data_IF_512123334327
#
_entry.id   IF_512123334327
#
_cell.length_a   1.000
_cell.length_b   1.000
_cell.length_c   1.000
_cell.angle_alpha   90.00
_cell.angle_beta   90.00
_cell.angle_gamma   90.00
#
_symmetry.space_group_name_H-M   'P 1'
#
loop_
_entity.id
_entity.type
_entity.pdbx_description
1 polymer ?
#
# COMPACT_ATOMS: atom_id res chain seq x y z
N UNK A 1 -37.40 -33.77 -11.50
CA UNK A 1 -35.68 -33.82 -10.98
C UNK A 1 -35.07 -33.49 -11.52
N UNK A 2 -34.50 -31.77 -11.79
CA UNK A 2 -32.99 -32.32 -12.84
C UNK A 2 -32.64 -31.42 -11.57
N UNK A 3 -31.07 -32.40 -12.02
CA UNK A 3 -29.80 -31.46 -10.96
C UNK A 3 -28.64 -30.54 -11.98
N UNK A 4 -28.78 -29.63 -11.34
CA UNK A 4 -28.01 -28.90 -12.27
C UNK A 4 -26.30 -28.84 -11.80
N UNK A 5 -25.69 -29.06 -12.39
CA UNK A 5 -24.36 -29.29 -12.36
C UNK A 5 -23.12 -28.15 -12.62
N UNK A 6 -23.03 -27.31 -11.54
CA UNK A 6 -22.29 -26.24 -11.86
C UNK A 6 -20.85 -26.46 -12.47
N UNK A 7 -19.74 -26.21 -13.30
CA UNK A 7 -19.20 -26.28 -13.87
C UNK A 7 -18.18 -25.57 -12.72
N UNK A 8 -17.45 -25.74 -11.80
CA UNK A 8 -16.17 -25.47 -11.13
C UNK A 8 -15.29 -25.95 -11.98
N UNK A 9 -14.49 -24.79 -12.89
CA UNK A 9 -13.51 -24.97 -13.41
C UNK A 9 -12.68 -23.29 -13.88
N UNK A 10 -11.97 -22.73 -13.71
CA UNK A 10 -11.45 -21.75 -14.76
C UNK A 10 -10.47 -20.13 -14.43
N UNK A 11 -10.29 -20.39 -12.81
CA UNK A 11 -9.65 -18.81 -12.69
C UNK A 11 -8.04 -19.55 -12.20
N UNK A 12 -7.76 -20.90 -11.82
CA UNK A 12 -6.47 -21.30 -11.34
C UNK A 12 -5.68 -21.52 -12.58
N UNK A 13 -5.58 -20.46 -13.16
CA UNK A 13 -4.50 -21.14 -14.59
C UNK A 13 -4.27 -20.10 -15.78
N UNK A 14 -3.61 -18.72 -15.63
CA UNK A 14 -3.22 -18.20 -16.04
C UNK A 14 -2.13 -17.22 -15.18
N UNK A 15 -1.36 -17.02 -14.54
CA UNK A 15 -0.70 -16.60 -13.78
C UNK A 15 0.71 -17.70 -13.91
N UNK A 16 0.80 -18.49 -14.68
CA UNK A 16 1.84 -19.84 -14.93
C UNK A 16 2.77 -19.37 -16.16
N UNK A 17 2.44 -18.34 -16.88
CA UNK A 17 3.08 -18.40 -18.05
C UNK A 17 3.25 -17.00 -18.36
N UNK A 18 3.25 -15.62 -18.24
CA UNK A 18 4.10 -14.39 -17.61
C UNK A 18 4.95 -14.50 -16.83
N UNK A 19 6.08 -14.12 -17.73
CA UNK A 19 7.78 -13.88 -16.71
C UNK A 19 8.20 -14.86 -16.20
N UNK A 20 8.54 -15.67 -16.26
CA UNK A 20 9.64 -16.57 -15.58
C UNK A 20 10.90 -16.48 -15.39
N UNK A 21 11.51 -15.14 -16.25
CA UNK A 21 12.98 -15.11 -16.29
C UNK A 21 13.29 -14.16 -16.13
N UNK A 22 12.85 -13.01 -15.20
CA UNK A 22 13.80 -11.98 -14.07
C UNK A 22 13.92 -12.35 -12.79
N UNK A 23 15.42 -12.47 -12.48
CA UNK A 23 15.72 -12.62 -11.16
C UNK A 23 14.72 -11.57 -10.32
N UNK A 24 14.88 -12.18 -8.78
CA UNK A 24 14.43 -11.13 -7.97
C UNK A 24 15.49 -10.17 -7.60
N UNK A 25 15.65 -8.97 -7.62
CA UNK A 25 16.68 -7.71 -7.86
C UNK A 25 17.12 -8.37 -6.01
N UNK A 26 18.74 -8.15 -5.75
CA UNK A 26 19.39 -8.69 -4.94
C UNK A 26 18.91 -7.99 -3.84
N UNK A 27 18.66 -6.53 -4.14
CA UNK A 27 17.89 -5.64 -2.87
C UNK A 27 16.45 -5.91 -2.15
N UNK A 28 15.81 -6.87 -3.03
CA UNK A 28 14.61 -6.88 -2.24
C UNK A 28 14.46 -8.08 -1.30
N UNK A 29 16.04 -8.63 -1.24
CA UNK A 29 16.09 -9.73 -0.19
C UNK A 29 15.52 -9.20 1.43
N UNK A 30 15.74 -7.47 1.48
CA UNK A 30 14.74 -7.85 3.00
C UNK A 30 13.37 -7.64 3.38
N UNK A 31 12.21 -8.06 2.50
CA UNK A 31 11.29 -8.64 2.40
C UNK A 31 10.16 -7.49 1.86
N UNK A 32 11.07 -6.33 1.27
CA UNK A 32 10.21 -5.18 0.80
C UNK A 32 10.66 -4.42 -0.15
N UNK A 33 9.92 -3.63 -0.66
CA UNK A 33 10.02 -2.31 -1.77
C UNK A 33 11.12 -1.55 -1.73
N UNK A 34 12.35 -1.80 -2.61
CA UNK A 34 13.01 -0.29 -2.23
C UNK A 34 12.37 1.07 -2.30
N UNK A 35 12.72 2.24 -1.64
CA UNK A 35 11.73 3.16 -1.24
C UNK A 35 11.33 3.93 -2.44
N UNK A 36 13.11 3.63 -3.37
CA UNK A 36 12.78 4.71 -5.05
C UNK A 36 12.21 4.22 -5.95
N UNK A 37 11.68 2.62 -5.86
CA UNK A 37 10.96 2.06 -6.60
C UNK A 37 9.51 2.28 -6.31
N UNK A 38 9.04 2.37 -4.95
CA UNK A 38 7.56 1.99 -4.68
C UNK A 38 6.82 3.86 -5.32
N UNK A 39 7.40 4.82 -6.01
CA UNK A 39 6.65 5.75 -6.73
C UNK A 39 6.42 5.42 -8.39
N UNK A 40 7.32 4.21 -8.36
CA UNK A 40 7.55 4.04 -10.09
C UNK A 40 6.59 2.94 -10.21
N UNK A 41 5.94 2.62 -9.69
CA UNK A 41 5.02 2.01 -9.51
C UNK A 41 3.52 2.08 -9.89
N UNK A 42 2.92 3.65 -9.25
CA UNK A 42 2.06 4.10 -9.40
C UNK A 42 1.60 4.12 -10.77
N UNK A 43 0.61 3.70 -11.30
CA UNK A 43 -0.37 3.86 -13.06
C UNK A 43 0.74 2.39 -13.64
N UNK A 44 1.22 1.28 -13.04
CA UNK A 44 1.14 0.36 -13.48
C UNK A 44 0.20 -0.67 -13.63
N UNK A 45 0.17 -1.32 -14.48
CA UNK A 45 -0.93 -2.63 -14.70
C UNK A 45 -0.37 -3.34 -13.26
N UNK A 46 -1.50 -4.50 -12.65
CA UNK A 46 -0.83 -5.37 -11.84
C UNK A 46 -0.70 -6.89 -12.33
N UNK A 47 -0.53 -6.35 -13.90
CA UNK A 47 0.40 -7.60 -14.77
C UNK A 47 1.63 -7.07 -15.02
N UNK A 48 2.49 -5.92 -14.85
CA UNK A 48 3.29 -5.30 -15.34
C UNK A 48 4.44 -6.30 -14.73
N UNK A 49 5.42 -6.50 -15.23
CA UNK A 49 6.39 -7.58 -14.94
C UNK A 49 7.08 -6.89 -13.44
N UNK A 50 6.92 -5.44 -12.75
CA UNK A 50 7.55 -4.94 -11.49
C UNK A 50 6.57 -5.43 -10.91
N UNK A 51 5.67 -4.94 -10.60
CA UNK A 51 4.36 -5.64 -10.10
C UNK A 51 4.21 -7.49 -9.44
N UNK A 52 4.12 -7.94 -10.95
CA UNK A 52 4.34 -9.06 -10.50
C UNK A 52 5.96 -10.02 -9.15
N UNK A 53 6.94 -9.00 -10.04
CA UNK A 53 8.24 -9.84 -9.35
C UNK A 53 7.97 -8.53 -7.50
N UNK A 54 7.15 -7.35 -7.43
CA UNK A 54 6.85 -7.29 -5.54
C UNK A 54 6.16 -8.77 -5.54
N UNK A 55 4.99 -9.06 -6.03
CA UNK A 55 4.61 -10.53 -5.70
C UNK A 55 5.27 -11.55 -5.12
N UNK A 56 6.49 -11.62 -5.85
CA UNK A 56 7.34 -12.70 -5.55
C UNK A 56 8.50 -12.35 -4.90
N UNK A 57 8.67 -11.33 -4.36
CA UNK A 57 9.77 -11.02 -3.02
C UNK A 57 9.08 -10.74 -1.99
N UNK A 58 7.63 -10.71 -1.95
CA UNK A 58 6.51 -11.16 -0.78
C UNK A 58 6.81 -13.07 -0.18
N UNK A 59 6.95 -12.83 1.17
CA UNK A 59 6.59 -14.09 1.62
C UNK A 59 4.92 -14.90 1.83
N UNK A 60 4.37 -13.97 1.59
CA UNK A 60 2.80 -14.80 1.98
C UNK A 60 2.76 -14.35 0.57
N UNK A 61 1.47 -15.02 0.14
CA UNK A 61 0.67 -14.53 -1.17
C UNK A 61 -0.63 -13.14 -0.30
N UNK A 62 -0.91 -12.36 -1.00
CA UNK A 62 -1.51 -11.87 -0.58
C UNK A 62 -3.23 -11.72 -0.70
N UNK A 63 -3.52 -11.25 0.12
CA UNK A 63 -5.51 -11.08 -0.04
C UNK A 63 -6.34 -9.83 -0.94
N UNK A 64 -6.41 -11.00 -1.58
CA UNK A 64 -7.62 -9.96 -2.41
C UNK A 64 -8.34 -9.56 -1.74
N UNK A 65 -9.05 -7.87 -1.98
CA UNK A 65 -10.59 -7.44 -1.51
C UNK A 65 -10.99 -6.70 -2.12
N UNK A 66 -12.56 -6.97 -3.10
CA UNK A 66 -12.51 -5.92 -3.82
C UNK A 66 -13.91 -4.85 -3.14
N UNK A 67 -13.78 -3.94 -3.89
CA UNK A 67 -14.60 -2.50 -3.34
C UNK A 67 -15.16 -1.81 -4.94
N UNK A 68 -15.95 -1.25 -4.30
CA UNK A 68 -16.66 -0.31 -5.47
C UNK A 68 -15.88 1.05 -5.02
N UNK A 69 -15.39 1.62 -6.20
CA UNK A 69 -15.07 3.75 -6.58
C UNK A 69 -15.99 3.95 -7.09
N UNK A 70 -17.18 4.85 -6.55
CA UNK A 70 -18.42 5.19 -6.82
C UNK A 70 -19.21 3.61 -7.74
N UNK A 71 -19.07 3.61 -9.07
CA UNK A 71 -19.57 2.61 -9.74
C UNK A 71 -18.36 1.63 -9.74
N UNK A 72 -17.42 1.55 -10.42
CA UNK A 72 -16.42 0.73 -10.69
C UNK A 72 -16.00 -0.08 -10.34
N UNK A 73 -15.69 -1.65 -9.99
CA UNK A 73 -14.96 -2.16 -9.25
C UNK A 73 -13.48 -2.14 -9.32
N UNK A 74 -12.93 -1.81 -7.66
CA UNK A 74 -11.79 -1.48 -7.79
C UNK A 74 -11.18 -2.57 -6.70
N UNK A 75 -9.69 -2.91 -6.62
CA UNK A 75 -9.62 -3.92 -5.86
C UNK A 75 -8.33 -3.81 -4.55
N UNK A 76 -7.61 -4.33 -3.77
CA UNK A 76 -6.40 -4.39 -3.46
C UNK A 76 -5.88 -5.69 -3.13
N UNK A 77 -4.39 -5.57 -3.23
CA UNK A 77 -3.95 -6.76 -2.50
C UNK A 77 -3.06 -6.56 -1.22
N UNK A 78 -3.55 -7.01 -0.62
CA UNK A 78 -3.47 -7.02 1.10
C UNK A 78 -2.54 -8.12 1.76
N UNK A 79 -0.85 -7.98 1.53
CA UNK A 79 -0.45 -8.71 2.34
C UNK A 79 0.05 -8.05 4.07
N UNK A 80 -0.94 -8.21 4.62
CA UNK A 80 -0.45 -7.94 5.61
C UNK A 80 -0.13 -8.44 6.85
N UNK A 81 0.85 -9.67 6.96
CA UNK A 81 1.58 -10.16 7.31
C UNK A 81 3.07 -9.49 7.68
N UNK A 82 3.26 -8.79 5.98
CA UNK A 82 4.32 -7.99 5.16
C UNK A 82 3.64 -6.12 5.62
N UNK A 83 2.84 -6.09 6.09
CA UNK A 83 2.96 -4.33 6.30
C UNK A 83 2.40 -3.89 4.93
N UNK A 84 1.72 -4.08 3.76
CA UNK A 84 1.66 -4.06 2.83
C UNK A 84 0.25 -4.44 1.93
N UNK A 85 -0.32 -2.80 1.57
CA UNK A 85 -1.18 -3.09 0.46
C UNK A 85 -0.59 -2.33 -0.78
N UNK A 86 -1.13 -2.78 -1.94
CA UNK A 86 -1.72 -2.08 -2.83
C UNK A 86 -3.33 -1.99 -3.44
N UNK A 87 -3.23 -0.59 -3.78
CA UNK A 87 -5.00 -0.65 -4.43
C UNK A 87 -4.35 -0.62 -5.63
N UNK A 88 -5.64 -1.05 -6.83
CA UNK A 88 -5.95 -1.04 -7.99
C UNK A 88 -7.17 0.05 -8.30
N UNK A 89 -7.23 0.82 -9.58
CA UNK A 89 -8.21 1.30 -10.58
C UNK A 89 -9.08 -0.06 -10.65
N UNK A 90 -10.14 0.67 -11.62
CA UNK A 90 -10.95 0.04 -12.17
C UNK A 90 -10.36 -1.02 -13.25
N UNK A 91 -9.46 -0.27 -13.97
CA UNK A 91 -8.59 -0.75 -15.04
C UNK A 91 -8.05 -1.75 -14.28
N UNK A 92 -7.54 -1.74 -13.08
CA UNK A 92 -6.39 -2.42 -12.93
C UNK A 92 -5.01 -2.13 -12.89
N UNK A 93 -5.04 -0.70 -12.93
CA UNK A 93 -3.65 0.24 -12.83
C UNK A 93 -3.48 0.54 -11.27
N UNK A 94 -2.06 0.76 -10.49
CA UNK A 94 -1.90 0.67 -9.35
C UNK A 94 -2.22 2.22 -9.20
N UNK A 95 -3.38 2.33 -8.18
CA UNK A 95 -3.73 3.63 -7.47
C UNK A 95 -2.68 4.27 -6.22
N UNK A 96 -2.30 3.51 -5.33
CA UNK A 96 -1.61 3.74 -4.37
C UNK A 96 -1.31 2.68 -3.82
N UNK A 97 -0.33 2.67 -2.89
CA UNK A 97 0.66 1.92 -2.37
C UNK A 97 0.67 2.31 -1.40
N UNK A 98 0.60 1.45 0.50
CA UNK A 98 0.49 1.54 1.49
C UNK A 98 1.39 0.71 2.68
N UNK A 99 1.90 0.85 3.40
CA UNK A 99 3.16 0.82 4.13
C UNK A 99 2.14 0.84 5.57
N UNK A 100 2.73 -0.32 6.38
CA UNK A 100 2.09 0.04 8.03
C UNK A 100 3.20 -0.62 8.95
N UNK A 101 2.97 0.22 10.18
CA UNK A 101 4.69 0.47 11.08
C UNK A 101 3.96 -0.87 11.82
N UNK A 102 3.33 -1.78 11.65
CA UNK A 102 2.62 -2.90 12.79
C UNK A 102 1.64 -2.25 13.97
N UNK A 103 1.31 -0.96 14.03
CA UNK A 103 0.55 -0.27 15.03
C UNK A 103 -0.77 -0.30 14.86
N UNK A 104 -1.05 -1.09 13.31
CA UNK A 104 -2.85 -1.68 13.72
C UNK A 104 -2.87 -3.20 13.53
N UNK A 105 -3.78 -3.12 14.05
CA UNK A 105 -4.19 -4.71 14.38
C UNK A 105 -4.39 -5.29 13.42
N UNK A 106 -4.73 -4.76 12.22
CA UNK A 106 -4.54 -5.69 10.77
C UNK A 106 -3.42 -5.96 10.22
N UNK A 107 -2.32 -5.24 10.32
CA UNK A 107 -1.38 -5.58 9.27
C UNK A 107 -0.20 -5.45 10.65
N UNK A 108 0.84 -6.56 9.89
CA UNK A 108 2.36 -6.55 10.68
C UNK A 108 2.66 -5.18 9.83
N UNK A 109 4.29 -5.38 10.61
CA UNK A 109 5.06 -4.33 10.32
C UNK A 109 5.79 -4.35 9.23
N UNK A 110 6.11 -3.07 8.01
CA UNK A 110 6.34 -3.00 6.81
C UNK A 110 7.98 -3.11 6.97
N UNK A 111 8.91 -4.42 6.28
CA UNK A 111 9.83 -4.25 6.55
C UNK A 111 10.99 -3.65 5.69
N UNK A 112 10.49 -2.71 4.88
CA UNK A 112 11.39 -1.91 3.91
C UNK A 112 11.51 -0.72 4.24
N UNK A 113 12.24 0.18 3.30
CA UNK A 113 12.36 1.80 3.56
C UNK A 113 10.85 2.30 3.37
N UNK A 114 10.88 3.25 3.58
CA UNK A 114 9.64 4.46 3.99
C UNK A 114 10.34 5.55 2.46
N UNK A 115 9.41 5.99 1.48
CA UNK A 115 9.69 7.10 0.65
C UNK A 115 10.34 8.47 1.68
N UNK A 116 11.03 9.17 0.78
CA UNK A 116 11.01 10.53 1.11
C UNK A 116 12.27 10.68 2.61
N UNK A 117 12.75 9.43 2.96
CA UNK A 117 13.51 8.86 4.16
C UNK A 117 12.60 9.07 5.50
N UNK A 118 11.51 8.69 5.12
CA UNK A 118 10.49 8.57 6.50
C UNK A 118 11.08 6.85 6.97
N UNK A 119 10.34 6.75 8.37
CA UNK A 119 10.84 6.43 9.49
C UNK A 119 9.46 6.16 10.22
N UNK A 120 8.68 5.12 10.67
CA UNK A 120 7.82 4.74 11.56
C UNK A 120 8.17 5.17 12.94
N UNK A 121 9.39 5.51 13.66
CA UNK A 121 9.61 6.11 14.27
C UNK A 121 9.37 7.43 14.39
N UNK A 122 9.34 8.58 13.54
CA UNK A 122 9.48 9.73 13.12
C UNK A 122 7.74 10.15 13.71
N UNK A 123 7.75 10.96 14.35
CA UNK A 123 6.71 11.99 15.20
C UNK A 123 6.21 13.24 14.03
N UNK A 124 5.34 13.85 14.68
CA UNK A 124 4.97 14.98 13.48
C UNK A 124 5.83 16.06 13.28
N UNK A 125 6.92 16.35 14.61
CA UNK A 125 7.91 17.67 14.20
C UNK A 125 8.69 16.90 13.15
N UNK A 126 9.29 15.60 13.42
CA UNK A 126 10.10 14.87 12.27
C UNK A 126 9.78 14.98 11.14
N UNK A 127 8.45 14.69 10.82
CA UNK A 127 8.20 14.19 9.40
C UNK A 127 7.74 16.07 9.14
N UNK A 128 7.72 16.82 9.89
CA UNK A 128 7.58 18.44 9.47
C UNK A 128 8.93 18.86 8.65
N UNK A 129 9.84 18.70 9.68
CA UNK A 129 10.88 19.22 9.14
C UNK A 129 12.14 18.09 8.01
N UNK A 130 11.33 16.96 7.75
CA UNK A 130 11.66 16.23 6.44
C UNK A 130 11.27 16.83 5.28
N UNK A 131 9.83 16.85 5.51
CA UNK A 131 8.59 17.56 4.41
C UNK A 131 8.28 18.46 4.19
N UNK A 132 8.20 19.38 5.20
CA UNK A 132 7.37 20.74 5.05
C UNK A 132 6.14 20.56 6.53
N UNK A 133 5.71 21.63 5.78
CA UNK A 133 3.70 21.05 6.64
C UNK A 133 3.38 20.85 5.48
N UNK A 134 2.39 19.53 6.41
CA UNK A 134 1.08 19.44 5.64
C UNK A 134 0.52 20.47 5.02
N UNK A 135 0.12 19.89 3.67
CA UNK A 135 -0.89 20.82 2.82
C UNK A 135 -2.54 20.82 3.21
N UNK A 136 -2.65 19.88 3.67
CA UNK A 136 -4.07 19.17 4.51
C UNK A 136 -4.12 18.15 5.44
N UNK A 137 -4.46 18.44 6.33
CA UNK A 137 -5.04 17.55 7.64
C UNK A 137 -6.26 17.43 7.99
N UNK A 138 -6.59 15.80 7.91
CA UNK A 138 -7.31 15.28 8.37
C UNK A 138 -7.37 15.05 10.07
N UNK A 139 -8.43 15.82 10.81
CA UNK A 139 -8.51 15.62 11.98
C UNK A 139 -8.85 14.70 12.71
N UNK A 140 -8.50 14.05 13.72
CA UNK A 140 -8.85 12.20 14.33
C UNK A 140 -10.50 12.74 14.50
N UNK A 141 -11.11 11.43 14.18
CA UNK A 141 -12.52 10.92 14.58
C UNK A 141 -12.30 10.48 15.69
N UNK A 142 -12.66 10.08 17.04
CA UNK A 142 -12.53 9.38 18.06
C UNK A 142 -12.93 7.96 17.69
N UNK A 143 -11.85 7.26 17.53
CA UNK A 143 -12.22 5.84 17.54
C UNK A 143 -12.42 5.37 16.09
N UNK A 144 -12.44 6.36 15.23
CA UNK A 144 -13.02 5.62 13.57
C UNK A 144 -12.14 6.30 12.85
N UNK A 145 -11.08 7.40 13.19
CA UNK A 145 -10.36 8.00 12.27
C UNK A 145 -9.68 8.56 12.57
N UNK A 146 -8.16 7.88 12.33
CA UNK A 146 -6.82 8.47 12.74
C UNK A 146 -6.03 9.66 12.55
N UNK A 147 -5.70 10.48 13.22
CA UNK A 147 -4.94 11.75 12.40
C UNK A 147 -4.10 11.53 11.09
N UNK A 148 -4.60 12.27 10.34
CA UNK A 148 -3.74 12.12 9.25
C UNK A 148 -2.86 13.64 8.11
N UNK A 149 -1.69 13.57 7.74
CA UNK A 149 -1.65 14.59 6.80
C UNK A 149 -0.96 14.18 5.46
N UNK A 150 -1.59 15.13 4.61
CA UNK A 150 -0.99 14.99 3.04
C UNK A 150 -0.38 15.47 2.60
N UNK A 151 0.29 15.27 1.52
CA UNK A 151 1.15 16.28 1.00
C UNK A 151 0.75 15.87 -0.54
N UNK A 152 -0.29 16.17 -1.49
CA UNK A 152 -0.94 15.98 -2.68
C UNK A 152 0.39 16.29 -3.66
N UNK A 153 0.99 17.24 -3.86
CA UNK A 153 1.99 17.59 -4.90
C UNK A 153 3.34 16.65 -4.44
N UNK A 154 3.45 15.66 -3.68
CA UNK A 154 4.16 14.57 -2.93
C UNK A 154 3.94 13.52 -3.96
N UNK A 155 2.80 13.07 -3.38
CA UNK A 155 1.88 11.92 -3.76
C UNK A 155 2.00 11.35 -2.49
N UNK A 156 1.76 11.82 -1.13
CA UNK A 156 2.15 11.16 -0.18
C UNK A 156 0.50 11.80 0.59
N UNK A 157 0.45 10.25 1.65
CA UNK A 157 -0.42 10.69 2.82
C UNK A 157 -0.14 9.85 3.94
N UNK A 158 0.09 10.06 5.02
CA UNK A 158 0.70 9.93 6.53
C UNK A 158 -0.57 9.84 7.74
N UNK A 159 -0.69 8.43 8.15
CA UNK A 159 -1.19 8.62 9.47
C UNK A 159 -0.76 8.49 10.78
N UNK A 160 -1.26 8.80 10.96
CA UNK A 160 -0.24 8.98 12.62
C UNK A 160 -0.97 7.92 13.49
N UNK A 161 -0.59 7.12 14.93
CA UNK A 161 -0.99 6.19 16.38
C UNK A 161 -1.36 6.83 16.97
N UNK A 162 -2.47 8.11 16.30
CA UNK A 162 -3.11 8.62 17.28
C UNK A 162 -4.57 9.07 16.83
N UNK A 163 -5.67 9.65 17.72
CA UNK A 163 -6.74 10.63 17.30
C UNK A 163 -7.10 11.92 17.77
N UNK A 164 -5.71 12.02 18.64
CA UNK A 164 -5.20 13.94 18.80
C UNK A 164 -4.61 14.54 17.73
N UNK A 165 -5.25 15.65 17.26
CA UNK A 165 -4.79 16.39 16.17
C UNK A 165 -2.72 16.95 17.17
N UNK A 166 -3.57 17.48 18.18
CA UNK A 166 -2.47 18.44 19.04
C UNK A 166 -1.11 16.92 20.14
N UNK A 167 -1.34 15.96 19.68
CA UNK A 167 -0.49 15.11 19.87
C UNK A 167 0.83 15.05 19.04
N UNK A 168 1.63 15.90 19.32
CA UNK A 168 3.29 15.93 18.95
C UNK A 168 4.37 14.89 18.90
N UNK A 169 3.74 13.67 20.16
CA UNK A 169 4.10 12.23 20.03
C UNK A 169 3.85 11.81 19.20
N UNK A 170 3.16 11.49 18.35
CA UNK A 170 2.46 10.63 18.08
C UNK A 170 3.72 9.81 16.88
N UNK A 171 3.36 8.75 16.50
CA UNK A 171 4.42 8.30 15.34
C UNK A 171 3.26 7.91 14.13
N UNK A 172 4.23 7.91 12.88
CA UNK A 172 3.77 7.19 11.52
C UNK A 172 3.01 5.76 11.85
N UNK A 173 2.00 5.62 11.69
CA UNK A 173 1.22 4.22 11.58
C UNK A 173 1.06 3.67 10.15
N UNK A 174 1.24 4.58 9.25
CA UNK A 174 0.74 4.33 7.62
C UNK A 174 1.45 5.41 7.36
N UNK A 175 1.81 4.80 5.59
CA UNK A 175 2.26 5.60 4.72
C UNK A 175 1.78 5.16 3.47
N UNK A 176 1.35 6.10 2.75
CA UNK A 176 0.17 5.92 1.05
C UNK A 176 1.04 6.09 0.38
N UNK A 177 1.56 5.96 -0.98
CA UNK A 177 2.07 6.72 -2.60
C UNK A 177 0.75 6.71 -3.39
N UNK A 178 0.56 7.69 -3.97
CA UNK A 178 0.08 8.05 -4.86
C UNK A 178 0.51 8.58 -6.29
N UNK A 179 -0.44 8.68 -7.22
CA UNK A 179 0.16 9.70 -8.11
C UNK A 179 0.12 11.40 -7.53
N UNK A 180 0.94 12.11 -7.90
CA UNK A 180 1.29 13.55 -7.34
C UNK A 180 0.08 14.24 -7.86
N UNK A 181 -0.34 15.06 -7.21
CA UNK A 181 -1.31 16.21 -8.05
C UNK A 181 -0.85 17.70 -7.98
N UNK A 182 -1.33 18.13 -9.39
CA UNK A 182 -0.43 19.59 -9.47
C UNK A 182 -1.59 20.59 -9.01
#
# INVERSE_FOLDING_TARGET
>A
MLRYLAPVLGCAVLLSQVGATAPVPKDRQKGGIPAADIPKLIGKSHFSPELVAVHRAMKNPPTARYYYDTTLMAFCHDWKMEGLMVRYDADGNTQSISMCSGATDEFGAYPGELPFGLTFADAKPQVEKKLGKATEEEDGIPDKIRCGWRYPAKGLDIEFDTYDPDDAKARISWVSVYKPKK
#
